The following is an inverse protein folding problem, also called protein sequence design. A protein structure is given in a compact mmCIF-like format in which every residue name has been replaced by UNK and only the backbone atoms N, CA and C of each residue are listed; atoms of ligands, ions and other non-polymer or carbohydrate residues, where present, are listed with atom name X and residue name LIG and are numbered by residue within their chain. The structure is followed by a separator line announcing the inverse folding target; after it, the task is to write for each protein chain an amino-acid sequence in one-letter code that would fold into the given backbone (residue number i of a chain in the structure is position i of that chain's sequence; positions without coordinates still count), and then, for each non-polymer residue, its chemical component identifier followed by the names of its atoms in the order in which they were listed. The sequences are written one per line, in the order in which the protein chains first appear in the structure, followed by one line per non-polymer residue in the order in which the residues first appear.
data_IF_766215668279
#
_entry.id   IF_766215668279
#
_cell.length_a   1.000
_cell.length_b   1.000
_cell.length_c   1.000
_cell.angle_alpha   90.00
_cell.angle_beta   90.00
_cell.angle_gamma   90.00
#
_symmetry.space_group_name_H-M   'P 1'
#
loop_
_entity.id
_entity.type
_entity.pdbx_description
1 polymer ?
#
# COMPACT_ATOMS: atom_id res chain seq x y z
N UNK A 1 35.87 47.83 0.33
CA UNK A 1 35.40 46.87 1.57
C UNK A 1 34.08 46.18 0.72
N UNK A 2 33.79 45.71 0.08
CA UNK A 2 32.49 45.20 -0.60
C UNK A 2 32.36 44.01 -1.16
N UNK A 3 33.18 42.63 -0.50
CA UNK A 3 33.02 41.31 -0.89
C UNK A 3 32.80 40.76 -0.10
N UNK A 4 32.68 40.94 1.02
CA UNK A 4 32.07 39.93 2.45
C UNK A 4 30.86 39.58 2.15
N UNK A 5 29.52 40.10 1.76
CA UNK A 5 28.18 40.10 1.58
C UNK A 5 26.97 38.84 0.76
N UNK A 6 28.34 38.49 -0.09
CA UNK A 6 27.52 37.87 -1.15
C UNK A 6 27.65 36.29 -0.73
N UNK A 7 28.57 35.58 0.15
CA UNK A 7 28.62 34.69 0.61
C UNK A 7 27.70 33.93 1.66
N UNK A 8 27.34 34.77 2.37
CA UNK A 8 26.25 34.59 3.55
C UNK A 8 24.76 34.24 2.87
N UNK A 9 24.65 35.42 1.98
CA UNK A 9 23.14 35.42 1.14
C UNK A 9 23.10 34.06 0.54
N UNK A 10 24.13 33.76 0.21
CA UNK A 10 23.94 32.04 -1.08
C UNK A 10 24.35 31.47 -0.36
N UNK A 11 24.47 31.33 0.98
CA UNK A 11 24.32 30.16 2.67
C UNK A 11 22.95 30.05 2.68
N UNK A 12 22.67 31.50 3.30
CA UNK A 12 21.03 31.29 3.92
C UNK A 12 20.41 30.76 2.64
N UNK A 13 20.16 31.16 1.65
CA UNK A 13 19.22 30.43 0.22
C UNK A 13 19.25 29.27 -0.08
N UNK A 14 20.28 28.51 0.18
CA UNK A 14 20.92 27.20 0.21
C UNK A 14 20.04 26.44 1.45
N UNK A 15 20.37 27.29 2.46
CA UNK A 15 19.83 26.30 3.75
C UNK A 15 18.58 26.71 3.40
N UNK A 16 17.60 27.30 2.83
CA UNK A 16 15.95 27.65 3.10
C UNK A 16 15.70 26.70 1.83
N UNK A 17 16.65 26.54 0.80
CA UNK A 17 16.14 25.47 -0.41
C UNK A 17 16.68 23.77 -0.01
N UNK A 18 17.44 23.79 1.21
CA UNK A 18 17.55 22.54 1.83
C UNK A 18 16.66 22.38 2.60
N UNK A 19 15.95 23.13 3.39
CA UNK A 19 14.97 22.87 4.56
C UNK A 19 13.57 22.78 3.73
N UNK A 20 13.10 23.81 2.55
CA UNK A 20 12.03 23.14 2.04
C UNK A 20 12.27 21.87 0.96
N UNK A 21 13.39 21.33 0.61
CA UNK A 21 13.20 20.72 0.03
C UNK A 21 13.04 18.90 0.91
N UNK A 22 13.66 19.35 2.25
CA UNK A 22 13.87 18.16 3.18
C UNK A 22 12.48 18.11 3.74
N UNK A 23 11.46 19.64 4.09
CA UNK A 23 10.31 19.39 4.53
C UNK A 23 9.23 18.88 3.13
N UNK A 24 9.24 18.85 2.06
CA UNK A 24 8.66 18.47 0.80
C UNK A 24 8.97 16.77 0.93
N UNK A 25 10.21 16.25 1.45
CA UNK A 25 10.63 15.17 1.26
C UNK A 25 9.73 14.29 2.31
N UNK A 26 9.42 14.85 3.93
CA UNK A 26 8.80 14.65 5.01
C UNK A 26 6.80 14.74 4.81
N UNK A 27 6.70 15.60 3.90
CA UNK A 27 5.44 15.66 3.85
C UNK A 27 5.15 14.70 2.51
N UNK A 28 6.18 14.33 1.81
CA UNK A 28 5.82 13.07 0.69
C UNK A 28 6.04 11.83 1.25
N UNK A 29 6.34 11.58 2.47
CA UNK A 29 6.76 10.28 3.33
C UNK A 29 5.03 10.08 4.35
N UNK A 30 4.37 10.77 4.01
CA UNK A 30 2.94 10.51 4.73
C UNK A 30 1.80 10.06 3.74
N UNK A 31 2.13 9.69 2.38
CA UNK A 31 0.81 9.71 1.53
C UNK A 31 1.28 8.14 1.14
N UNK A 32 0.00 7.83 1.39
CA UNK A 32 -0.42 6.30 0.67
C UNK A 32 -0.70 5.79 -0.73
N UNK A 33 1.17 4.93 -1.29
CA UNK A 33 1.08 4.46 -2.88
C UNK A 33 0.61 3.64 -3.04
N UNK A 34 -0.44 3.81 -3.49
CA UNK A 34 -1.12 2.93 -4.03
C UNK A 34 -1.06 1.67 -5.06
N UNK A 35 0.11 2.17 -5.97
CA UNK A 35 0.85 1.37 -7.03
C UNK A 35 1.79 0.22 -6.69
N UNK A 36 2.53 0.98 -5.68
CA UNK A 36 3.44 -0.16 -4.57
C UNK A 36 2.28 -1.01 -4.38
N UNK A 37 1.42 -1.13 -3.11
CA UNK A 37 0.86 -1.98 -2.51
C UNK A 37 -0.16 -2.50 -3.34
N UNK A 38 -0.70 -2.24 -4.59
CA UNK A 38 -1.13 -2.90 -6.09
C UNK A 38 0.00 -4.02 -6.88
N UNK A 39 1.21 -4.27 -6.74
CA UNK A 39 2.28 -4.65 -6.86
C UNK A 39 2.37 -5.55 -6.15
N UNK A 40 2.59 -5.35 -4.62
CA UNK A 40 2.56 -6.38 -3.69
C UNK A 40 1.77 -7.35 -3.30
N UNK A 41 0.20 -6.60 -3.56
CA UNK A 41 -0.63 -7.85 -4.02
C UNK A 41 -0.72 -8.66 -4.46
N UNK A 42 -1.15 -8.33 -6.13
CA UNK A 42 -0.48 -8.93 -7.15
C UNK A 42 0.60 -9.85 -7.01
N UNK A 43 1.59 -9.87 -6.47
CA UNK A 43 3.15 -10.38 -6.43
C UNK A 43 2.23 -12.06 -5.50
N UNK A 44 1.73 -11.37 -3.66
CA UNK A 44 1.56 -12.19 -3.08
C UNK A 44 0.43 -13.16 -3.43
N UNK A 45 -0.83 -12.89 -4.50
CA UNK A 45 -1.69 -13.77 -5.14
C UNK A 45 -1.15 -14.48 -5.84
N UNK A 46 -0.57 -14.25 -6.87
CA UNK A 46 0.05 -15.39 -8.31
C UNK A 46 0.83 -15.89 -7.10
N UNK A 47 1.85 -15.98 -6.32
CA UNK A 47 2.51 -16.82 -5.50
C UNK A 47 1.87 -17.87 -4.96
N UNK A 48 0.91 -17.55 -4.24
CA UNK A 48 0.62 -18.15 -3.02
C UNK A 48 -0.88 -19.21 -3.21
N UNK A 49 -1.44 -18.65 -4.62
CA UNK A 49 -2.92 -19.63 -5.13
C UNK A 49 -2.82 -19.18 -6.13
N UNK A 50 -2.04 -18.79 -7.29
CA UNK A 50 -1.89 -18.37 -9.11
C UNK A 50 -2.28 -19.96 -9.57
N UNK A 51 -1.04 -20.66 -9.56
CA UNK A 51 -1.30 -22.78 -9.88
C UNK A 51 -2.47 -23.39 -9.50
N UNK A 52 -3.14 -23.15 -8.61
CA UNK A 52 -3.72 -23.68 -7.59
C UNK A 52 -5.35 -23.58 -7.58
N UNK A 53 -5.98 -24.91 -7.95
CA UNK A 53 -7.64 -24.71 -8.08
C UNK A 53 -8.15 -24.91 -6.57
N UNK A 54 -9.40 -24.22 -6.84
CA UNK A 54 -9.87 -24.40 -5.46
C UNK A 54 -10.29 -25.37 -4.91
N UNK A 55 -9.69 -25.49 -3.36
CA UNK A 55 -10.20 -26.44 -2.58
C UNK A 55 -10.61 -26.14 -1.15
N UNK A 56 -11.70 -26.12 -0.83
CA UNK A 56 -12.47 -25.50 0.25
C UNK A 56 -11.62 -25.33 1.58
N UNK A 57 -11.24 -26.55 1.91
CA UNK A 57 -10.32 -27.14 3.17
C UNK A 57 -8.63 -26.12 3.13
N UNK A 58 -8.27 -25.50 1.65
CA UNK A 58 -7.30 -24.89 2.15
C UNK A 58 -7.48 -23.03 2.17
N UNK A 59 -8.58 -23.12 1.87
CA UNK A 59 -9.08 -21.31 1.83
C UNK A 59 -8.61 -20.76 2.58
N UNK A 60 -8.89 -20.79 3.75
CA UNK A 60 -8.27 -20.37 5.79
C UNK A 60 -6.98 -20.05 5.30
N UNK A 61 -6.63 -21.01 4.97
CA UNK A 61 -4.61 -21.25 5.31
C UNK A 61 -4.34 -20.23 3.98
N UNK A 62 -4.68 -20.29 2.76
CA UNK A 62 -4.54 -19.25 1.51
C UNK A 62 -5.02 -17.77 2.06
N UNK A 63 -5.61 -17.24 2.69
CA UNK A 63 -6.27 -16.32 3.07
C UNK A 63 -5.59 -15.51 4.33
N UNK A 64 -5.17 -16.66 5.31
CA UNK A 64 -3.79 -15.91 6.70
C UNK A 64 -2.63 -15.98 5.98
N UNK A 65 -2.00 -16.84 5.13
CA UNK A 65 -0.72 -16.74 4.27
C UNK A 65 -0.89 -15.20 3.45
N UNK A 66 -1.87 -14.93 2.81
CA UNK A 66 -1.72 -13.90 1.86
C UNK A 66 -2.25 -12.52 2.61
N UNK A 67 -2.83 -12.17 3.61
CA UNK A 67 -2.56 -11.39 4.74
C UNK A 67 -1.34 -10.97 5.42
N UNK A 68 -0.81 -12.19 6.20
CA UNK A 68 0.28 -12.62 6.40
C UNK A 68 1.49 -11.93 5.66
N UNK A 69 1.86 -12.39 4.29
CA UNK A 69 2.45 -12.44 3.27
C UNK A 69 2.79 -11.09 3.20
N UNK A 70 1.46 -9.89 2.17
CA UNK A 70 1.32 -8.65 2.03
C UNK A 70 1.64 -7.76 3.77
N UNK A 71 1.23 -7.93 4.90
CA UNK A 71 1.89 -7.28 5.97
C UNK A 71 3.45 -7.35 6.04
N UNK A 72 3.95 -8.13 5.69
CA UNK A 72 5.44 -8.42 5.87
C UNK A 72 5.70 -7.30 4.99
N UNK A 73 5.31 -7.28 3.65
CA UNK A 73 5.63 -6.45 2.87
C UNK A 73 5.61 -4.84 3.19
N UNK A 74 4.42 -4.39 3.60
CA UNK A 74 3.86 -3.20 4.01
C UNK A 74 5.23 -2.98 4.89
N UNK A 75 5.41 -3.50 5.77
CA UNK A 75 6.73 -3.09 7.43
C UNK A 75 7.54 -3.20 7.11
N UNK A 76 7.90 -3.46 5.67
CA UNK A 76 9.29 -3.68 5.42
C UNK A 76 9.78 -2.17 4.63
N UNK A 77 8.45 -1.57 3.96
CA UNK A 77 8.44 -0.22 3.38
C UNK A 77 8.96 1.32 4.45
N UNK A 78 8.49 0.65 5.47
CA UNK A 78 9.23 1.21 6.99
C UNK A 78 8.28 2.50 6.47
N UNK A 79 7.00 2.77 5.75
CA UNK A 79 6.26 3.93 6.36
C UNK A 79 5.46 4.11 7.42
N UNK A 80 5.26 5.21 7.70
CA UNK A 80 3.97 5.37 9.15
C UNK A 80 3.06 5.70 9.10
N UNK A 81 2.51 4.38 8.67
CA UNK A 81 1.19 3.82 8.95
C UNK A 81 0.55 2.43 9.96
N UNK A 82 -0.26 2.59 10.40
CA UNK A 82 -1.28 1.31 10.46
C UNK A 82 -1.78 0.84 9.05
N UNK A 83 -1.66 -0.16 8.53
CA UNK A 83 -2.34 -1.22 7.94
C UNK A 83 -3.23 -2.13 8.34
N UNK A 84 -4.36 -2.13 7.69
CA UNK A 84 -5.54 -2.99 7.59
C UNK A 84 -5.52 -3.86 6.44
N UNK A 85 -5.44 -5.49 6.40
CA UNK A 85 -5.15 -5.99 4.81
C UNK A 85 -6.75 -7.04 5.20
N UNK A 86 -7.52 -7.38 4.50
CA UNK A 86 -9.12 -7.68 3.95
C UNK A 86 -8.66 -8.86 2.94
N UNK A 87 -9.08 -10.24 3.50
CA UNK A 87 -8.59 -10.77 2.07
C UNK A 87 -9.66 -11.72 1.64
N UNK A 88 -10.75 -11.70 0.60
CA UNK A 88 -11.74 -12.65 0.52
C UNK A 88 -11.31 -13.68 -0.71
N UNK A 89 -11.51 -15.16 -0.63
CA UNK A 89 -11.35 -16.08 -1.76
C UNK A 89 -12.80 -17.04 -2.06
N UNK A 90 -13.73 -16.25 -3.19
CA UNK A 90 -14.60 -17.12 -3.09
C UNK A 90 -14.28 -18.46 -4.79
N UNK A 91 -15.02 -19.42 -4.49
CA UNK A 91 -15.10 -20.24 -5.57
C UNK A 91 -15.72 -20.29 -7.15
N UNK A 92 -15.39 -19.96 -7.91
CA UNK A 92 -16.06 -19.59 -9.27
C UNK A 92 -17.36 -20.63 -9.72
N UNK A 93 -18.57 -20.44 -9.30
CA UNK A 93 -19.62 -21.69 -9.30
C UNK A 93 -20.51 -20.69 -9.85
N UNK A 94 -20.56 -19.61 -10.52
CA UNK A 94 -21.79 -19.04 -11.07
C UNK A 94 -22.60 -18.21 -10.49
N UNK A 95 -22.04 -17.89 -9.07
CA UNK A 95 -22.83 -17.02 -8.10
C UNK A 95 -21.74 -15.59 -7.95
N UNK A 96 -22.68 -14.52 -7.89
CA UNK A 96 -22.27 -13.19 -7.55
C UNK A 96 -21.32 -12.74 -6.37
N UNK A 97 -20.71 -11.62 -6.86
CA UNK A 97 -19.89 -11.46 -5.17
C UNK A 97 -19.81 -9.57 -5.55
N UNK A 98 -20.72 -9.01 -4.35
CA UNK A 98 -20.54 -8.00 -4.60
C UNK A 98 -19.54 -6.78 -2.78
N UNK A 99 -18.38 -6.14 -3.42
CA UNK A 99 -17.91 -5.86 -2.24
C UNK A 99 -17.59 -4.33 -2.29
N UNK A 100 -18.20 -3.51 -0.86
CA UNK A 100 -17.91 -2.30 -0.89
C UNK A 100 -17.02 -1.85 0.22
N UNK A 101 -16.90 -0.97 0.11
CA UNK A 101 -15.71 -0.17 1.18
C UNK A 101 -15.73 1.59 1.58
N UNK A 102 -16.47 1.90 2.44
CA UNK A 102 -16.79 3.71 3.04
C UNK A 102 -15.36 3.43 4.22
N UNK A 103 -14.76 4.65 4.43
CA UNK A 103 -13.99 4.88 5.24
C UNK A 103 -14.62 6.48 5.81
N UNK A 104 -13.80 6.86 7.15
CA UNK A 104 -13.96 8.17 7.34
C UNK A 104 -12.47 8.34 7.79
N UNK A 105 -11.86 8.69 7.41
CA UNK A 105 -10.17 9.41 7.41
C UNK A 105 -9.87 10.65 7.23
N UNK A 106 -8.57 11.06 7.08
CA UNK A 106 -7.43 12.04 6.39
C UNK A 106 -7.63 11.76 4.92
N UNK A 107 -8.33 12.01 3.55
CA UNK A 107 -8.18 12.09 2.29
C UNK A 107 -6.74 12.83 2.07
N UNK A 108 -6.07 13.40 2.59
CA UNK A 108 -4.22 13.45 1.85
C UNK A 108 -3.34 12.62 2.44
N UNK A 109 -3.37 11.89 3.49
CA UNK A 109 -2.47 11.15 3.86
C UNK A 109 -3.06 9.76 3.73
N UNK A 110 -4.02 9.11 4.40
CA UNK A 110 -4.70 7.72 3.91
C UNK A 110 -5.25 7.36 3.00
N UNK A 111 -5.31 6.11 2.98
CA UNK A 111 -5.66 5.69 1.83
C UNK A 111 -6.47 4.13 1.45
N UNK A 112 -6.68 3.59 0.39
CA UNK A 112 -6.81 2.11 0.07
C UNK A 112 -6.77 1.76 -1.51
N UNK A 113 -5.87 0.36 -0.79
CA UNK A 113 -5.74 -0.53 -2.51
C UNK A 113 -6.43 -1.64 -2.76
N UNK A 114 -7.80 -1.83 -3.44
CA UNK A 114 -8.19 -2.72 -3.41
C UNK A 114 -7.95 -3.91 -5.17
N UNK A 115 -7.24 -4.68 -5.17
CA UNK A 115 -7.12 -5.39 -6.16
C UNK A 115 -8.09 -6.56 -6.54
N UNK A 116 -8.52 -7.04 -7.20
CA UNK A 116 -9.36 -8.22 -7.75
C UNK A 116 -8.08 -9.07 -8.48
N UNK A 117 -7.93 -10.03 -8.41
CA UNK A 117 -7.41 -11.49 -8.63
C UNK A 117 -8.39 -12.37 -9.12
N UNK A 118 -7.70 -13.46 -9.83
CA UNK A 118 -8.88 -14.52 -10.28
C UNK A 118 -8.12 -15.46 -11.15
N UNK A 119 -7.75 -16.66 -10.89
CA UNK A 119 -8.14 -17.90 -12.04
C UNK A 119 -9.50 -18.68 -12.61
N UNK A 120 -8.75 -19.95 -12.79
CA UNK A 120 -10.08 -20.56 -13.71
C UNK A 120 -11.08 -20.69 -12.49
N UNK A 121 -10.57 -21.29 -11.15
CA UNK A 121 -11.76 -21.83 -10.57
C UNK A 121 -11.98 -20.95 -9.11
N UNK A 122 -11.79 -19.65 -8.83
CA UNK A 122 -11.44 -18.73 -7.94
C UNK A 122 -11.54 -17.20 -8.43
N UNK A 123 -12.20 -16.37 -7.42
CA UNK A 123 -12.02 -15.01 -7.37
C UNK A 123 -11.36 -14.63 -6.43
N UNK A 124 -10.74 -13.90 -6.03
CA UNK A 124 -10.20 -13.27 -4.98
C UNK A 124 -10.20 -11.82 -4.69
N UNK A 125 -10.48 -11.34 -3.63
CA UNK A 125 -10.11 -9.55 -3.32
C UNK A 125 -9.74 -9.51 -2.12
N UNK A 126 -8.73 -8.47 -2.58
CA UNK A 126 -7.68 -8.04 -1.05
C UNK A 126 -7.98 -6.35 -1.68
N UNK A 127 -8.37 -5.74 -0.40
CA UNK A 127 -8.35 -4.58 -0.13
C UNK A 127 -7.29 -4.49 1.17
N UNK A 128 -6.40 -4.06 0.71
CA UNK A 128 -5.21 -2.86 1.94
C UNK A 128 -5.58 -1.64 2.24
N UNK A 129 -5.73 -1.17 3.54
CA UNK A 129 -5.76 0.21 3.87
C UNK A 129 -5.06 0.66 4.55
N UNK A 130 -3.86 2.18 4.56
CA UNK A 130 -3.26 2.46 5.05
C UNK A 130 -3.63 4.27 5.48
N UNK A 131 -3.48 3.95 7.29
CA UNK A 131 -3.65 4.99 7.90
C UNK A 131 -2.46 5.59 8.26
N UNK A 132 -2.08 6.69 8.06
CA UNK A 132 -1.25 7.50 8.55
C UNK A 132 -1.05 8.15 10.02
N UNK A 133 0.03 7.48 10.80
CA UNK A 133 0.47 8.23 11.86
C UNK A 133 0.86 9.08 12.46
#
# INVERSE_FOLDING_TARGET
QRTHNTSAVRRQRLFRAAFLSNWSSYLLQGTFVVDEVSSIIKEAMETIIGGNIYQHSKVPQWTNTTVEHILGQLTKMNKPFKYIVTCVIMEKNGAGLHTATSCYWDNTTDGSCTVRWENKTMYCIVSVFGLAI
#
